data_IF_535370502481
#
_entry.id   IF_535370502481
#
_cell.length_a   1.000
_cell.length_b   1.000
_cell.length_c   1.000
_cell.angle_alpha   90.00
_cell.angle_beta   90.00
_cell.angle_gamma   90.00
#
_symmetry.space_group_name_H-M   'P 1'
#
loop_
_entity.id
_entity.type
_entity.pdbx_description
1 polymer ?
#
# COMPACT_ATOMS: atom_id res chain seq x y z
N UNK A 1 5.57 -123.69 -13.11
CA UNK A 1 4.74 -123.20 -12.67
C UNK A 1 4.39 -121.66 -11.88
N UNK A 2 5.77 -121.65 -11.43
CA UNK A 2 5.65 -120.21 -10.52
C UNK A 2 6.00 -119.19 -11.06
N UNK A 3 6.92 -119.29 -12.16
CA UNK A 3 7.39 -118.01 -12.95
C UNK A 3 6.76 -117.40 -13.71
N UNK A 4 5.42 -118.16 -14.16
CA UNK A 4 4.28 -117.44 -15.38
C UNK A 4 3.91 -116.64 -14.12
N UNK A 5 3.77 -117.01 -12.99
CA UNK A 5 2.55 -116.28 -12.15
C UNK A 5 3.25 -114.84 -12.02
N UNK A 6 4.55 -114.52 -11.06
CA UNK A 6 5.74 -113.14 -11.04
C UNK A 6 5.59 -112.61 -12.21
N UNK A 7 5.78 -113.23 -13.53
CA UNK A 7 5.65 -112.12 -14.78
C UNK A 7 4.17 -111.47 -14.97
N UNK A 8 3.29 -112.46 -14.66
CA UNK A 8 1.91 -111.80 -14.72
C UNK A 8 1.64 -110.85 -13.49
N UNK A 9 2.07 -111.07 -12.43
CA UNK A 9 2.25 -109.95 -11.30
C UNK A 9 2.89 -108.95 -11.35
N UNK A 10 3.62 -108.82 -11.91
CA UNK A 10 5.09 -107.65 -12.06
C UNK A 10 4.10 -106.82 -13.78
N UNK A 11 3.68 -107.45 -14.51
CA UNK A 11 2.41 -106.80 -15.57
C UNK A 11 1.31 -106.64 -15.06
N UNK A 12 0.89 -107.01 -14.17
CA UNK A 12 -0.49 -106.35 -13.72
C UNK A 12 0.09 -105.06 -12.83
N UNK A 13 0.81 -105.44 -11.75
CA UNK A 13 1.43 -104.17 -11.26
C UNK A 13 1.84 -102.87 -11.98
N UNK A 14 2.56 -103.28 -13.65
CA UNK A 14 3.06 -102.17 -14.03
C UNK A 14 2.42 -101.76 -14.70
N UNK A 15 0.54 -102.52 -15.01
CA UNK A 15 -0.64 -101.81 -16.16
C UNK A 15 -1.24 -101.21 -14.64
N UNK A 16 -1.17 -101.08 -13.62
CA UNK A 16 -1.72 -100.76 -12.40
C UNK A 16 -1.30 -99.69 -11.90
N UNK A 17 0.39 -99.23 -12.50
CA UNK A 17 1.24 -98.02 -11.98
C UNK A 17 0.93 -97.34 -13.04
N UNK A 18 0.41 -98.07 -14.35
CA UNK A 18 0.04 -96.74 -15.84
C UNK A 18 -1.15 -96.07 -15.27
N UNK A 19 -2.40 -97.24 -14.95
CA UNK A 19 -3.27 -97.05 -14.59
C UNK A 19 -3.50 -95.73 -13.77
N UNK A 20 -2.96 -96.10 -12.72
CA UNK A 20 -3.25 -95.05 -11.44
C UNK A 20 -2.42 -93.41 -11.94
N UNK A 21 -1.50 -93.65 -13.21
CA UNK A 21 -0.63 -92.13 -13.30
C UNK A 21 -2.06 -91.28 -14.30
N UNK A 22 -2.57 -92.02 -14.77
CA UNK A 22 -3.22 -91.55 -16.27
C UNK A 22 -4.59 -90.38 -15.33
N UNK A 23 -4.96 -91.09 -14.38
CA UNK A 23 -6.34 -89.81 -13.62
C UNK A 23 -5.21 -88.59 -12.66
N UNK A 24 -4.34 -89.10 -12.49
CA UNK A 24 -3.17 -88.05 -11.83
C UNK A 24 -3.14 -86.85 -12.91
N UNK A 25 -2.44 -87.69 -14.59
CA UNK A 25 -2.12 -86.61 -15.43
C UNK A 25 -3.69 -85.77 -16.40
N UNK A 26 -4.43 -86.50 -15.76
CA UNK A 26 -5.90 -85.90 -15.94
C UNK A 26 -6.28 -84.64 -15.24
N UNK A 27 -6.04 -84.85 -13.70
CA UNK A 27 -6.30 -83.96 -12.69
C UNK A 27 -5.53 -82.82 -12.77
N UNK A 28 -3.95 -82.81 -13.25
CA UNK A 28 -3.19 -82.03 -13.26
C UNK A 28 -3.67 -81.37 -14.59
N UNK A 29 -3.87 -81.67 -15.89
CA UNK A 29 -4.32 -80.95 -16.97
C UNK A 29 -5.61 -80.45 -16.38
N UNK A 30 -6.63 -80.83 -15.87
CA UNK A 30 -7.69 -80.01 -15.47
C UNK A 30 -7.65 -78.64 -14.85
N UNK A 31 -6.39 -79.42 -13.53
CA UNK A 31 -6.36 -77.83 -12.76
C UNK A 31 -5.36 -76.75 -13.49
N UNK A 32 -4.33 -77.07 -14.55
CA UNK A 32 -4.02 -75.97 -15.43
C UNK A 32 -5.26 -75.70 -16.34
N UNK A 33 -5.84 -75.93 -16.59
CA UNK A 33 -6.98 -75.02 -17.63
C UNK A 33 -7.76 -74.71 -16.44
N UNK A 34 -8.28 -74.81 -16.06
CA UNK A 34 -8.73 -74.46 -14.43
C UNK A 34 -7.86 -72.89 -14.32
N UNK A 35 -6.97 -72.63 -14.03
CA UNK A 35 -5.70 -71.82 -13.60
C UNK A 35 -5.96 -70.78 -15.17
N UNK A 36 -5.71 -71.75 -16.13
CA UNK A 36 -5.56 -70.49 -17.57
C UNK A 36 -6.90 -70.09 -17.27
N UNK A 37 -8.32 -70.91 -17.20
CA UNK A 37 -9.54 -70.18 -17.40
C UNK A 37 -9.35 -68.68 -16.37
N UNK A 38 -9.50 -69.07 -14.84
CA UNK A 38 -9.12 -68.23 -13.83
C UNK A 38 -8.57 -66.84 -14.29
N UNK A 39 -6.89 -67.42 -15.03
CA UNK A 39 -6.21 -66.12 -15.28
C UNK A 39 -6.48 -65.61 -16.67
N UNK A 40 -7.24 -66.20 -18.01
CA UNK A 40 -8.25 -65.25 -18.55
C UNK A 40 -9.09 -64.58 -18.29
N UNK A 41 -10.00 -64.84 -17.32
CA UNK A 41 -10.82 -64.24 -16.59
C UNK A 41 -10.40 -62.78 -15.77
N UNK A 42 -9.08 -63.00 -15.23
CA UNK A 42 -8.32 -61.74 -14.83
C UNK A 42 -8.24 -61.04 -15.61
N UNK A 43 -7.22 -61.04 -16.94
CA UNK A 43 -7.05 -60.55 -18.13
C UNK A 43 -8.18 -59.75 -18.81
N UNK A 44 -8.74 -60.65 -18.94
CA UNK A 44 -10.40 -59.87 -19.53
C UNK A 44 -10.76 -58.57 -18.69
N UNK A 45 -11.29 -59.02 -17.52
CA UNK A 45 -11.53 -57.74 -16.75
C UNK A 45 -10.13 -56.51 -16.29
N UNK A 46 -9.08 -56.68 -16.53
CA UNK A 46 -8.09 -55.45 -16.29
C UNK A 46 -7.92 -55.19 -17.84
N UNK A 47 -8.52 -55.85 -18.59
CA UNK A 47 -8.46 -54.97 -20.36
C UNK A 47 -9.37 -54.24 -19.74
N UNK A 48 -11.22 -54.88 -19.88
CA UNK A 48 -12.43 -54.05 -19.49
C UNK A 48 -11.94 -52.65 -18.87
N UNK A 49 -11.46 -52.67 -17.57
CA UNK A 49 -10.36 -51.64 -16.17
C UNK A 49 -9.84 -50.97 -17.29
N UNK A 50 -8.81 -51.04 -18.11
CA UNK A 50 -8.50 -49.88 -18.81
C UNK A 50 -8.50 -49.71 -19.56
N UNK A 51 -9.51 -50.10 -20.33
CA UNK A 51 -10.43 -49.43 -21.58
C UNK A 51 -11.44 -48.60 -21.15
N UNK A 52 -12.01 -48.92 -20.06
CA UNK A 52 -12.80 -47.70 -19.11
C UNK A 52 -12.03 -46.33 -18.97
N UNK A 53 -10.88 -46.77 -18.30
CA UNK A 53 -9.97 -45.66 -17.70
C UNK A 53 -9.55 -44.80 -19.22
N UNK A 54 -8.94 -45.34 -20.25
CA UNK A 54 -8.59 -45.11 -21.64
C UNK A 54 -9.49 -43.87 -21.94
N UNK A 55 -10.95 -44.29 -21.91
CA UNK A 55 -12.49 -43.91 -22.28
C UNK A 55 -12.31 -42.55 -21.06
N UNK A 56 -12.19 -42.56 -19.94
CA UNK A 56 -12.33 -41.54 -19.28
C UNK A 56 -11.04 -40.58 -19.74
N UNK A 57 -10.01 -40.90 -19.73
CA UNK A 57 -8.77 -39.35 -20.13
C UNK A 57 -8.82 -39.30 -21.53
N UNK A 58 -9.90 -39.92 -22.16
CA UNK A 58 -9.72 -39.15 -23.87
C UNK A 58 -11.35 -38.30 -23.92
N UNK A 59 -12.75 -38.40 -22.72
CA UNK A 59 -13.24 -37.43 -22.47
C UNK A 59 -12.46 -36.22 -21.53
N UNK A 60 -11.90 -36.26 -20.40
CA UNK A 60 -11.10 -35.38 -19.77
C UNK A 60 -10.60 -34.52 -20.65
N UNK A 61 -9.61 -35.35 -21.71
CA UNK A 61 -8.30 -34.81 -23.20
C UNK A 61 -9.33 -33.77 -23.96
N UNK A 62 -10.38 -34.12 -24.58
CA UNK A 62 -11.82 -33.46 -25.17
C UNK A 62 -12.25 -32.12 -24.16
N UNK A 63 -12.24 -32.63 -22.75
CA UNK A 63 -12.82 -31.40 -21.95
C UNK A 63 -11.66 -30.11 -21.83
N UNK A 64 -10.28 -30.75 -21.41
CA UNK A 64 -9.30 -29.81 -21.84
C UNK A 64 -8.97 -28.83 -22.67
N UNK A 65 -9.31 -29.86 -24.33
CA UNK A 65 -9.18 -29.41 -25.32
C UNK A 65 -10.16 -27.99 -25.77
N UNK A 66 -11.55 -28.08 -25.46
CA UNK A 66 -12.53 -27.01 -25.61
C UNK A 66 -12.35 -26.27 -24.50
N UNK A 67 -11.32 -26.08 -23.04
CA UNK A 67 -11.02 -25.54 -22.58
C UNK A 67 -10.33 -24.44 -23.00
N UNK A 68 -9.31 -24.96 -23.26
CA UNK A 68 -7.87 -24.44 -23.95
C UNK A 68 -8.41 -23.42 -25.51
N UNK A 69 -9.42 -24.19 -26.31
CA UNK A 69 -9.67 -23.20 -27.49
C UNK A 69 -10.78 -22.27 -27.07
N UNK A 70 -11.28 -21.97 -25.88
CA UNK A 70 -12.44 -20.94 -25.01
C UNK A 70 -10.89 -20.02 -24.64
N UNK A 71 -9.86 -20.67 -23.63
CA UNK A 71 -8.95 -19.82 -23.47
C UNK A 71 -8.62 -18.58 -23.95
N UNK A 72 -8.00 -19.60 -25.32
CA UNK A 72 -7.12 -18.92 -26.17
C UNK A 72 -8.07 -17.90 -27.12
N UNK A 73 -9.45 -18.14 -27.34
CA UNK A 73 -10.43 -17.13 -27.62
C UNK A 73 -10.62 -15.80 -26.90
N UNK A 74 -10.82 -16.02 -25.48
CA UNK A 74 -10.62 -15.23 -24.09
C UNK A 74 -9.57 -14.44 -24.50
N UNK A 75 -7.92 -14.57 -24.36
CA UNK A 75 -6.79 -14.59 -24.24
C UNK A 75 -6.80 -13.10 -25.74
N UNK A 76 -7.24 -14.07 -27.07
CA UNK A 76 -7.28 -12.77 -28.15
C UNK A 76 -8.02 -11.79 -27.84
N UNK A 77 -9.39 -12.01 -27.24
CA UNK A 77 -10.47 -11.05 -27.38
C UNK A 77 -9.68 -10.14 -26.43
N UNK A 78 -9.40 -10.28 -25.12
CA UNK A 78 -8.46 -9.21 -24.36
C UNK A 78 -7.36 -8.57 -24.84
N UNK A 79 -6.32 -9.24 -25.63
CA UNK A 79 -5.30 -8.33 -26.61
C UNK A 79 -5.77 -7.66 -27.77
N UNK A 80 -7.11 -7.73 -28.17
CA UNK A 80 -7.67 -7.41 -29.08
C UNK A 80 -8.03 -5.77 -28.65
N UNK A 81 -9.17 -6.03 -27.17
CA UNK A 81 -9.03 -4.96 -26.30
C UNK A 81 -8.21 -4.00 -26.28
N UNK A 82 -7.04 -4.60 -25.76
CA UNK A 82 -6.06 -3.92 -24.99
C UNK A 82 -5.01 -3.35 -26.07
N UNK A 83 -5.01 -3.63 -27.26
CA UNK A 83 -4.58 -2.70 -28.28
C UNK A 83 -5.66 -1.90 -28.79
N UNK A 84 -6.92 -2.16 -29.08
CA UNK A 84 -8.00 -0.93 -29.33
C UNK A 84 -7.44 0.32 -27.91
N UNK A 85 -7.93 0.28 -26.73
CA UNK A 85 -7.18 0.84 -25.50
C UNK A 85 -6.01 1.60 -25.93
N UNK A 86 -5.04 0.97 -26.42
CA UNK A 86 -3.46 1.43 -26.65
C UNK A 86 -4.02 2.34 -27.66
N UNK A 87 -4.63 2.26 -29.10
CA UNK A 87 -4.54 3.49 -29.81
C UNK A 87 -5.38 4.46 -29.62
N UNK A 88 -6.39 4.52 -28.78
CA UNK A 88 -7.27 5.06 -28.31
C UNK A 88 -6.27 6.15 -27.30
N UNK A 89 -5.42 5.50 -26.78
CA UNK A 89 -4.33 6.54 -25.98
C UNK A 89 -3.81 7.14 -26.25
N UNK A 90 -3.03 6.47 -27.58
CA UNK A 90 -1.90 7.31 -28.54
C UNK A 90 -2.65 8.10 -29.31
N UNK A 91 -3.92 8.44 -29.41
CA UNK A 91 -4.74 9.39 -30.38
C UNK A 91 -5.05 10.33 -29.44
N UNK A 92 -5.33 9.98 -28.12
CA UNK A 92 -5.37 11.35 -26.79
C UNK A 92 -4.26 11.75 -26.75
N UNK A 93 -3.20 11.07 -26.41
CA UNK A 93 -1.88 11.73 -26.75
C UNK A 93 -1.28 12.73 -27.55
N UNK A 94 -1.69 12.31 -28.50
CA UNK A 94 -1.25 13.02 -29.85
C UNK A 94 -2.59 14.69 -29.99
N UNK A 95 -3.69 14.17 -29.59
CA UNK A 95 -4.66 15.25 -29.29
C UNK A 95 -4.30 16.19 -28.61
N UNK A 96 -3.71 15.50 -26.41
CA UNK A 96 -2.98 16.20 -25.86
C UNK A 96 -1.96 17.34 -26.40
N UNK A 97 -1.05 16.76 -27.21
CA UNK A 97 0.41 17.37 -27.76
C UNK A 97 -0.03 18.53 -28.80
N UNK A 98 -1.67 18.12 -29.40
CA UNK A 98 -1.95 19.46 -30.87
C UNK A 98 -2.44 20.57 -29.45
N UNK A 99 -3.26 20.46 -28.37
CA UNK A 99 -3.92 21.47 -28.12
C UNK A 99 -2.56 22.10 -26.71
N UNK A 100 -1.33 21.65 -26.66
CA UNK A 100 -0.80 22.23 -25.88
C UNK A 100 -0.09 22.84 -26.73
N UNK A 101 0.47 22.73 -28.55
CA UNK A 101 0.73 23.86 -29.43
C UNK A 101 -0.21 24.51 -29.36
N UNK A 102 -1.71 24.49 -29.66
CA UNK A 102 -2.62 25.30 -30.00
C UNK A 102 -2.42 26.74 -28.89
N UNK A 103 -2.11 26.20 -27.72
CA UNK A 103 -2.58 26.78 -26.38
C UNK A 103 -0.91 28.21 -26.50
N UNK A 104 0.23 27.01 -26.59
CA UNK A 104 1.52 27.71 -26.79
C UNK A 104 1.34 29.10 -28.14
N UNK A 105 0.87 28.58 -29.26
CA UNK A 105 0.50 29.71 -30.40
C UNK A 105 -0.37 30.57 -29.96
N UNK A 106 -1.25 30.47 -29.02
CA UNK A 106 -2.75 31.34 -28.90
C UNK A 106 -2.01 32.69 -27.84
N UNK A 107 -1.17 32.06 -26.86
CA UNK A 107 -0.38 32.25 -25.76
C UNK A 107 0.66 33.79 -26.45
N UNK A 108 1.50 32.97 -27.40
CA UNK A 108 2.13 33.86 -27.81
C UNK A 108 1.64 35.14 -28.75
N UNK A 109 0.72 34.56 -29.50
CA UNK A 109 -0.39 35.69 -30.32
C UNK A 109 -0.90 36.88 -29.24
N UNK A 110 -1.06 36.28 -27.69
CA UNK A 110 -2.07 37.26 -26.66
C UNK A 110 -0.62 38.12 -26.38
N UNK A 111 0.69 37.39 -25.74
CA UNK A 111 1.90 38.15 -25.30
C UNK A 111 2.05 39.43 -26.86
N UNK A 112 2.54 38.65 -27.79
CA UNK A 112 2.61 40.04 -28.87
C UNK A 112 1.53 40.73 -28.96
N UNK A 113 -0.01 40.62 -29.14
CA UNK A 113 -1.07 41.73 -28.99
C UNK A 113 -0.90 42.52 -27.74
N UNK A 114 -0.14 42.25 -26.84
CA UNK A 114 -0.24 42.82 -25.42
C UNK A 114 0.86 43.81 -25.61
N UNK A 115 2.05 42.87 -26.28
CA UNK A 115 3.35 44.01 -26.47
C UNK A 115 3.33 44.93 -27.00
N UNK A 116 2.51 45.00 -28.11
CA UNK A 116 2.01 45.97 -29.49
C UNK A 116 1.10 47.10 -28.57
N UNK A 117 0.03 46.80 -28.38
CA UNK A 117 -0.90 47.61 -27.16
C UNK A 117 -0.21 48.44 -26.13
N UNK A 118 0.69 47.99 -25.74
CA UNK A 118 1.62 48.62 -24.71
C UNK A 118 2.53 49.41 -25.14
N UNK A 119 3.00 49.14 -26.14
CA UNK A 119 4.06 49.41 -27.14
C UNK A 119 3.37 51.33 -27.30
N UNK A 120 1.92 50.80 -28.14
CA UNK A 120 0.90 51.95 -28.87
C UNK A 120 0.92 53.03 -27.26
N UNK A 121 0.22 52.37 -26.31
CA UNK A 121 -0.07 53.13 -25.25
C UNK A 121 1.10 53.87 -24.70
N UNK A 122 2.67 53.64 -24.85
CA UNK A 122 3.69 54.72 -24.22
C UNK A 122 3.87 55.43 -25.17
N UNK A 123 3.39 55.34 -26.49
CA UNK A 123 3.44 56.53 -27.63
C UNK A 123 2.30 57.76 -27.20
N UNK A 124 1.06 57.07 -26.93
CA UNK A 124 0.24 58.24 -26.84
C UNK A 124 0.22 58.69 -25.48
N UNK A 125 0.65 57.88 -24.52
CA UNK A 125 0.74 58.83 -23.47
C UNK A 125 2.04 60.17 -23.66
N UNK A 126 3.28 59.82 -24.42
CA UNK A 126 4.54 60.58 -24.66
C UNK A 126 4.15 61.80 -25.51
N UNK A 127 3.00 61.84 -26.20
CA UNK A 127 2.72 62.34 -27.46
C UNK A 127 1.52 63.65 -26.31
N UNK A 128 0.79 62.86 -25.50
CA UNK A 128 -0.01 63.63 -24.86
C UNK A 128 0.55 64.49 -23.35
N UNK A 129 1.72 63.95 -22.39
CA UNK A 129 2.19 64.59 -22.00
C UNK A 129 3.25 65.49 -22.52
N UNK A 130 3.87 65.38 -23.91
CA UNK A 130 4.58 66.27 -24.20
C UNK A 130 3.26 68.20 -24.87
N UNK A 131 2.07 67.43 -25.58
CA UNK A 131 1.46 68.35 -25.52
C UNK A 131 0.54 69.31 -24.48
N UNK A 132 0.30 68.43 -23.28
CA UNK A 132 0.00 68.98 -21.73
C UNK A 132 1.29 69.77 -21.49
N UNK A 133 2.56 69.74 -21.83
CA UNK A 133 3.65 70.26 -21.46
C UNK A 133 3.52 71.76 -21.81
N UNK A 134 3.80 72.11 -23.39
CA UNK A 134 3.07 72.72 -24.12
C UNK A 134 2.77 73.91 -24.05
N UNK A 135 1.17 73.09 -23.65
CA UNK A 135 0.18 73.70 -23.25
C UNK A 135 0.28 75.04 -22.09
N UNK A 136 1.13 73.95 -21.22
CA UNK A 136 1.51 74.41 -19.69
C UNK A 136 2.12 75.76 -19.98
N UNK A 137 2.89 75.62 -20.82
CA UNK A 137 4.02 76.98 -21.09
C UNK A 137 3.40 77.76 -21.60
N UNK A 138 2.59 77.46 -22.65
CA UNK A 138 1.61 78.93 -23.24
C UNK A 138 1.06 79.28 -22.06
N UNK A 139 0.94 79.01 -21.42
CA UNK A 139 -0.29 79.31 -20.78
C UNK A 139 0.22 80.14 -19.09
N UNK A 140 1.40 80.04 -19.17
CA UNK A 140 2.47 80.70 -18.15
C UNK A 140 2.93 79.78 -16.80
N UNK A 141 2.24 78.31 -17.11
CA UNK A 141 2.54 77.59 -15.90
C UNK A 141 3.88 76.81 -16.27
N UNK A 142 5.06 77.44 -15.90
CA UNK A 142 6.23 76.92 -16.31
C UNK A 142 6.46 76.07 -14.90
N UNK A 143 6.00 75.83 -13.81
CA UNK A 143 6.02 74.75 -12.75
C UNK A 143 5.59 73.49 -13.49
N UNK A 144 4.68 72.96 -14.41
CA UNK A 144 4.36 72.30 -14.80
C UNK A 144 5.59 71.21 -15.27
N UNK A 145 6.60 71.33 -16.08
CA UNK A 145 8.20 70.75 -16.39
C UNK A 145 8.53 70.18 -15.04
N UNK A 146 8.71 71.27 -13.83
CA UNK A 146 9.15 70.63 -12.85
C UNK A 146 8.68 69.93 -12.44
N UNK A 147 7.33 69.75 -12.35
CA UNK A 147 6.60 68.88 -11.64
C UNK A 147 6.45 67.38 -12.15
N UNK A 148 6.30 67.53 -13.08
CA UNK A 148 6.72 65.91 -14.31
C UNK A 148 7.59 65.60 -13.99
N UNK A 149 9.02 65.86 -13.79
CA UNK A 149 10.06 65.87 -13.77
C UNK A 149 10.74 65.13 -12.55
N UNK A 150 9.36 65.99 -11.18
CA UNK A 150 9.76 65.01 -9.85
C UNK A 150 8.84 64.41 -9.69
N UNK A 151 7.97 63.96 -10.19
CA UNK A 151 6.53 62.72 -11.05
C UNK A 151 7.87 61.38 -11.39
N UNK A 152 8.23 62.10 -12.33
CA UNK A 152 8.93 60.70 -13.53
C UNK A 152 10.26 60.20 -12.37
N UNK A 153 11.02 61.24 -11.06
CA UNK A 153 12.17 60.51 -10.82
C UNK A 153 11.12 59.78 -9.23
N UNK A 154 10.60 60.48 -8.75
CA UNK A 154 9.57 59.81 -7.98
C UNK A 154 8.77 58.09 -8.57
N UNK A 155 8.18 57.67 -9.43
CA UNK A 155 7.82 56.99 -10.38
C UNK A 155 8.92 55.57 -10.87
N UNK A 156 10.24 56.36 -11.10
CA UNK A 156 11.80 55.69 -10.83
C UNK A 156 12.24 54.75 -9.74
N UNK A 157 12.30 56.28 -8.58
CA UNK A 157 12.25 55.29 -7.09
C UNK A 157 11.74 54.53 -6.94
N UNK A 158 10.22 54.49 -6.75
CA UNK A 158 9.02 53.41 -6.20
C UNK A 158 9.49 52.24 -7.26
N UNK A 159 9.81 52.36 -8.26
CA UNK A 159 9.80 50.59 -9.12
C UNK A 159 10.91 50.34 -8.63
N UNK A 160 11.97 50.80 -8.46
CA UNK A 160 13.61 50.38 -7.86
C UNK A 160 13.36 49.86 -6.56
N UNK A 161 12.55 50.21 -5.42
CA UNK A 161 11.93 49.45 -4.61
C UNK A 161 11.20 48.52 -4.21
N UNK A 162 10.51 48.53 -5.71
CA UNK A 162 9.11 47.13 -5.48
C UNK A 162 10.76 46.66 -6.16
N UNK A 163 11.06 46.68 -7.29
CA UNK A 163 11.89 45.40 -7.50
C UNK A 163 13.38 44.77 -6.28
N UNK A 164 13.43 46.36 -5.44
CA UNK A 164 14.29 45.21 -4.50
C UNK A 164 13.65 44.80 -3.16
N UNK A 165 12.43 45.13 -3.34
CA UNK A 165 11.58 44.57 -2.09
C UNK A 165 10.98 42.61 -2.87
N UNK A 166 10.89 43.13 -4.23
CA UNK A 166 10.73 41.59 -4.97
C UNK A 166 11.83 40.85 -4.86
N UNK A 167 12.88 41.41 -4.92
CA UNK A 167 14.00 40.12 -5.03
C UNK A 167 14.08 39.34 -3.67
N UNK A 168 13.95 40.78 -2.70
CA UNK A 168 13.92 40.03 -1.12
C UNK A 168 13.55 38.85 -0.56
N UNK A 169 12.14 39.25 -1.38
CA UNK A 169 11.14 38.12 -0.64
C UNK A 169 11.05 36.91 -1.83
N UNK A 170 11.70 37.05 -3.08
CA UNK A 170 11.70 36.03 -4.29
C UNK A 170 13.22 34.87 -3.47
N UNK A 171 14.43 36.01 -3.37
CA UNK A 171 15.29 35.12 -2.09
C UNK A 171 15.05 34.22 -1.32
N UNK A 172 13.90 35.35 -0.47
CA UNK A 172 13.47 34.49 1.42
C UNK A 172 12.77 33.14 0.90
N UNK A 173 11.84 33.03 -0.22
CA UNK A 173 11.48 31.86 -0.76
C UNK A 173 11.93 31.01 -1.17
N UNK A 174 12.92 31.17 -1.93
CA UNK A 174 13.95 30.25 -2.35
C UNK A 174 14.52 29.47 -1.23
N UNK A 175 15.25 30.43 -0.36
CA UNK A 175 15.63 29.91 1.25
C UNK A 175 15.05 28.82 1.63
N UNK A 176 13.60 29.13 1.60
CA UNK A 176 12.30 28.48 2.61
C UNK A 176 12.79 27.09 1.50
N UNK A 177 12.04 27.23 0.61
CA UNK A 177 12.00 25.71 -0.46
C UNK A 177 13.14 25.09 -0.21
N UNK A 178 14.18 25.50 0.13
CA UNK A 178 15.59 24.97 -0.36
C UNK A 178 15.76 24.41 1.17
N UNK A 179 15.20 24.56 2.58
CA UNK A 179 14.63 24.12 3.70
C UNK A 179 13.75 22.96 4.10
N UNK A 180 13.09 23.21 3.25
CA UNK A 180 11.60 22.47 3.41
C UNK A 180 12.03 21.59 2.39
N UNK A 181 12.38 21.04 1.25
CA UNK A 181 13.22 20.11 0.88
C UNK A 181 13.71 19.38 1.71
N UNK A 182 15.02 19.73 2.66
CA UNK A 182 15.98 19.23 3.36
C UNK A 182 15.14 18.26 4.71
N UNK A 183 14.11 19.47 5.05
CA UNK A 183 13.46 19.05 6.00
C UNK A 183 12.14 17.57 5.27
N UNK A 184 11.92 17.49 4.29
CA UNK A 184 11.03 16.76 3.68
C UNK A 184 12.26 15.55 3.58
N UNK A 185 13.51 15.57 3.03
CA UNK A 185 14.49 14.51 2.88
C UNK A 185 14.62 13.66 4.48
N UNK A 186 14.75 14.49 5.13
CA UNK A 186 15.16 14.31 6.31
C UNK A 186 13.71 13.57 7.25
N UNK A 187 12.66 14.14 7.31
CA UNK A 187 11.58 13.29 7.71
C UNK A 187 11.37 12.31 7.10
N UNK A 188 11.54 11.67 5.86
CA UNK A 188 11.35 10.48 5.32
C UNK A 188 12.25 9.59 5.57
N UNK A 189 13.41 9.97 5.69
CA UNK A 189 14.60 9.01 6.23
C UNK A 189 14.65 8.63 7.62
N UNK A 190 13.93 9.30 8.05
CA UNK A 190 13.39 8.97 9.81
C UNK A 190 12.60 8.22 10.03
N UNK A 191 11.14 8.86 9.37
CA UNK A 191 10.02 7.67 9.41
C UNK A 191 10.20 6.18 8.56
N UNK A 192 11.04 6.16 7.56
CA UNK A 192 11.34 4.84 6.91
C UNK A 192 11.48 3.49 7.44
N UNK A 193 12.50 3.78 8.38
CA UNK A 193 12.74 2.84 9.21
C UNK A 193 11.67 2.18 10.14
N UNK A 194 11.23 3.34 10.55
CA UNK A 194 10.06 3.22 11.83
C UNK A 194 8.82 2.16 10.60
N UNK A 195 8.82 2.51 9.84
CA UNK A 195 7.47 1.92 8.71
C UNK A 195 8.17 0.40 8.81
N UNK A 196 9.44 0.31 7.98
CA UNK A 196 9.89 -0.89 7.53
C UNK A 196 9.86 -2.02 8.49
N UNK A 197 10.52 -1.70 10.17
CA UNK A 197 10.18 -1.76 11.09
C UNK A 197 8.82 -2.42 11.78
N UNK A 198 7.94 -1.56 11.75
CA UNK A 198 6.54 -2.25 11.79
C UNK A 198 5.55 -3.15 11.29
N UNK A 199 5.81 -2.93 10.09
CA UNK A 199 5.88 -4.03 8.87
C UNK A 199 6.29 -5.45 9.01
N UNK A 200 7.85 -5.40 9.50
CA UNK A 200 8.32 -6.81 10.04
C UNK A 200 8.18 -7.14 11.18
N UNK A 201 7.84 -6.76 12.33
CA UNK A 201 7.13 -6.42 13.97
C UNK A 201 5.48 -7.04 13.50
N UNK A 202 5.06 -6.63 12.58
CA UNK A 202 3.23 -6.78 12.44
C UNK A 202 3.67 -8.42 11.62
N UNK A 203 4.28 -8.80 10.72
CA UNK A 203 4.20 -10.11 9.74
C UNK A 203 4.61 -11.06 11.24
N UNK A 204 5.79 -10.76 11.55
CA UNK A 204 6.64 -11.64 12.48
C UNK A 204 5.28 -11.99 13.78
N UNK A 205 4.59 -11.37 14.45
CA UNK A 205 3.22 -11.27 15.35
C UNK A 205 2.35 -12.34 14.65
N UNK A 206 2.36 -12.00 13.39
CA UNK A 206 1.14 -12.61 12.51
C UNK A 206 1.46 -14.06 12.28
N UNK A 207 2.79 -14.34 11.99
CA UNK A 207 3.12 -15.50 11.69
C UNK A 207 2.60 -16.52 13.17
N UNK A 208 3.55 -15.77 14.22
CA UNK A 208 3.58 -16.11 15.87
C UNK A 208 1.33 -16.61 15.94
N UNK A 209 1.36 -15.53 15.71
CA UNK A 209 -0.21 -15.87 15.89
C UNK A 209 -0.97 -16.94 15.06
N UNK A 210 -0.90 -17.45 13.92
CA UNK A 210 -1.06 -18.43 12.95
C UNK A 210 -0.75 -19.80 13.69
N UNK A 211 0.75 -19.54 14.06
CA UNK A 211 1.80 -21.02 14.25
C UNK A 211 0.70 -21.73 15.55
N UNK A 212 1.00 -20.56 16.53
CA UNK A 212 0.55 -21.07 18.15
C UNK A 212 -0.91 -21.22 17.82
N UNK A 213 -2.08 -20.47 17.00
CA UNK A 213 -3.30 -21.16 16.60
C UNK A 213 -3.56 -22.48 15.94
N UNK A 214 -2.45 -22.95 15.00
CA UNK A 214 -2.28 -24.26 14.92
C UNK A 214 -1.77 -25.26 15.80
N UNK A 215 -1.24 -24.87 17.04
CA UNK A 215 -0.56 -25.50 17.99
C UNK A 215 -1.80 -26.09 18.98
N UNK A 216 -2.72 -24.73 19.03
CA UNK A 216 -4.14 -24.82 20.18
C UNK A 216 -5.12 -25.23 19.47
N UNK A 217 -5.10 -25.67 18.09
CA UNK A 217 -6.10 -26.36 17.34
C UNK A 217 -5.98 -28.21 17.18
N UNK A 218 -4.19 -28.46 17.18
CA UNK A 218 -3.81 -30.01 17.27
C UNK A 218 -4.23 -30.18 18.72
N UNK A 219 -3.70 -29.74 19.65
CA UNK A 219 -3.70 -29.52 20.97
C UNK A 219 -5.19 -30.35 21.45
N UNK A 220 -6.70 -29.79 20.39
CA UNK A 220 -7.60 -30.25 20.85
C UNK A 220 -8.22 -30.84 20.51
N UNK A 221 -7.48 -31.52 19.94
CA UNK A 221 -8.03 -32.83 19.30
C UNK A 221 -9.01 -32.98 18.29
N UNK A 222 -9.65 -33.96 17.87
CA UNK A 222 -11.31 -34.15 17.03
C UNK A 222 -12.36 -34.41 18.18
N UNK A 223 -13.01 -33.39 18.15
CA UNK A 223 -14.09 -33.23 19.18
C UNK A 223 -14.85 -34.80 19.13
N UNK A 224 -14.11 -35.08 20.48
CA UNK A 224 -15.02 -35.94 21.32
C UNK A 224 -16.90 -36.08 20.72
N UNK A 225 -17.36 -36.89 20.37
CA UNK A 225 -18.34 -37.66 20.37
C UNK A 225 -18.88 -37.52 21.52
N UNK A 226 -19.16 -36.40 22.05
CA UNK A 226 -20.26 -35.83 23.25
C UNK A 226 -21.74 -36.10 22.46
N UNK A 227 -22.53 -37.89 22.79
CA UNK A 227 -23.80 -38.02 22.21
C UNK A 227 -24.43 -37.16 22.09
N UNK A 228 -25.36 -36.60 21.42
CA UNK A 228 -27.15 -36.58 21.72
C UNK A 228 -27.26 -37.22 19.96
N UNK A 229 -28.50 -38.24 20.46
CA UNK A 229 -28.90 -38.34 19.42
C UNK A 229 -29.85 -37.42 18.75
N UNK A 230 -29.79 -36.86 17.47
CA UNK A 230 -30.82 -36.43 16.38
C UNK A 230 -30.00 -36.39 14.97
N UNK A 231 -31.10 -37.32 14.44
CA UNK A 231 -30.93 -37.24 12.87
C UNK A 231 -30.56 -35.99 12.08
N UNK A 232 -29.61 -36.41 10.98
CA UNK A 232 -29.90 -34.93 9.81
C UNK A 232 -30.58 -35.76 8.69
N UNK A 233 -31.46 -34.74 8.34
CA UNK A 233 -31.73 -35.28 6.87
C UNK A 233 -31.00 -34.89 5.78
N UNK A 234 -31.08 -35.97 4.70
CA UNK A 234 -29.70 -35.73 3.93
C UNK A 234 -29.68 -34.53 2.91
N UNK A 235 -28.62 -33.89 2.39
CA UNK A 235 -28.27 -33.77 1.36
C UNK A 235 -26.83 -32.44 0.79
N UNK A 236 -26.14 -33.25 0.22
CA UNK A 236 -24.68 -32.63 -0.84
C UNK A 236 -23.56 -33.00 0.00
N UNK A 237 -22.68 -33.13 -0.92
CA UNK A 237 -21.46 -33.12 -1.06
C UNK A 237 -20.33 -34.25 -0.50
N UNK A 238 -20.25 -35.50 -1.37
CA UNK A 238 -19.26 -36.54 -1.42
C UNK A 238 -17.61 -35.86 -1.57
N UNK A 239 -17.38 -35.25 -0.30
CA UNK A 239 -15.68 -34.93 -0.44
C UNK A 239 -15.12 -36.31 0.20
N UNK A 240 -14.28 -36.99 -0.34
CA UNK A 240 -13.63 -38.05 0.37
C UNK A 240 -12.67 -37.81 1.72
N UNK A 241 -12.88 -37.87 2.49
CA UNK A 241 -11.74 -37.92 3.65
C UNK A 241 -11.30 -39.25 4.00
N UNK A 242 -9.75 -38.87 3.97
CA UNK A 242 -8.88 -39.90 4.06
C UNK A 242 -9.25 -40.99 5.36
N UNK A 243 -9.06 -42.30 5.12
CA UNK A 243 -9.46 -43.18 6.08
C UNK A 243 -7.86 -43.07 7.43
N UNK A 244 -9.28 -42.84 8.67
CA UNK A 244 -8.87 -42.52 10.02
C UNK A 244 -7.86 -44.42 10.32
N UNK A 245 -6.29 -44.10 9.85
CA UNK A 245 -5.70 -45.51 10.24
C UNK A 245 -5.71 -45.14 11.81
N UNK A 246 -5.60 -45.94 12.24
CA UNK A 246 -5.16 -46.28 13.97
C UNK A 246 -4.04 -46.19 14.02
N UNK A 247 -2.99 -46.05 13.27
CA UNK A 247 -1.27 -45.46 13.79
C UNK A 247 -1.55 -44.02 14.19
N UNK A 248 -2.57 -42.82 13.46
CA UNK A 248 -2.63 -41.76 13.57
C UNK A 248 -2.86 -41.67 14.92
N UNK A 249 -3.67 -42.63 15.91
CA UNK A 249 -3.87 -42.61 17.31
C UNK A 249 -2.39 -42.80 18.13
N UNK A 250 -1.50 -43.18 17.53
CA UNK A 250 -0.01 -43.97 18.31
C UNK A 250 1.13 -42.68 18.02
N UNK A 251 0.66 -42.13 17.00
CA UNK A 251 1.79 -40.48 16.96
C UNK A 251 0.62 -39.65 17.70
N UNK A 252 1.00 -39.59 18.91
CA UNK A 252 0.85 -38.32 19.57
C UNK A 252 1.90 -37.71 19.51
N UNK A 253 2.02 -36.49 18.54
CA UNK A 253 2.75 -35.86 18.12
C UNK A 253 3.10 -34.92 18.53
N UNK A 254 3.33 -34.37 19.91
CA UNK A 254 4.02 -33.73 20.59
C UNK A 254 5.16 -34.01 21.50
N UNK A 255 5.98 -34.93 21.32
CA UNK A 255 7.02 -34.71 22.29
C UNK A 255 7.54 -33.85 22.99
N UNK A 256 7.81 -33.84 24.60
CA UNK A 256 7.90 -32.58 24.97
C UNK A 256 9.50 -31.79 24.63
N UNK A 257 9.76 -32.25 24.17
CA UNK A 257 11.05 -31.39 22.84
C UNK A 257 10.67 -30.61 22.08
N UNK A 258 9.38 -31.35 21.00
CA UNK A 258 9.37 -30.35 19.79
C UNK A 258 8.32 -29.46 19.85
N UNK A 259 7.75 -29.69 21.32
CA UNK A 259 6.90 -28.23 21.88
C UNK A 259 8.12 -26.98 22.56
N UNK A 260 8.87 -27.54 23.32
CA UNK A 260 10.13 -26.77 23.76
C UNK A 260 10.80 -26.26 22.75
N UNK A 261 10.98 -26.80 21.61
CA UNK A 261 11.87 -26.63 20.16
C UNK A 261 10.46 -25.02 19.66
N UNK A 262 9.22 -25.26 19.52
CA UNK A 262 8.51 -24.20 19.03
C UNK A 262 8.25 -23.22 19.97
N UNK A 263 8.15 -23.70 21.48
CA UNK A 263 8.16 -21.97 22.56
C UNK A 263 9.63 -22.01 22.18
N UNK A 264 10.55 -21.99 22.07
CA UNK A 264 12.04 -21.52 21.63
C UNK A 264 12.17 -20.68 20.53
N UNK A 265 11.74 -20.96 19.60
CA UNK A 265 11.53 -20.51 18.38
C UNK A 265 10.50 -19.34 18.65
N UNK A 266 9.24 -19.07 19.05
CA UNK A 266 8.43 -18.22 19.05
C UNK A 266 9.16 -17.24 20.22
N UNK A 267 9.80 -17.63 21.11
CA UNK A 267 10.61 -17.02 22.45
C UNK A 267 11.88 -15.87 21.12
N UNK A 268 12.39 -16.47 20.76
CA UNK A 268 13.58 -16.08 19.63
C UNK A 268 12.97 -14.65 18.74
N UNK A 269 11.68 -14.93 17.99
CA UNK A 269 10.84 -14.46 17.39
C UNK A 269 10.48 -12.79 18.27
N UNK A 270 9.92 -13.23 19.27
CA UNK A 270 9.33 -12.31 19.94
C UNK A 270 10.41 -11.02 20.42
N UNK A 271 11.83 -11.74 20.95
CA UNK A 271 13.09 -11.26 20.77
C UNK A 271 13.52 -10.41 20.09
N UNK A 272 13.35 -10.80 18.80
CA UNK A 272 13.55 -10.53 17.72
C UNK A 272 12.98 -8.59 17.25
N UNK A 273 11.16 -8.82 17.93
CA UNK A 273 11.22 -7.75 17.81
C UNK A 273 11.16 -6.62 18.88
N UNK A 274 11.50 -7.08 19.98
CA UNK A 274 11.53 -6.45 21.03
C UNK A 274 13.10 -5.93 20.93
N UNK A 275 14.11 -6.45 20.47
CA UNK A 275 15.67 -5.86 20.03
C UNK A 275 15.00 -4.83 19.34
N UNK A 276 14.25 -4.57 18.50
CA UNK A 276 13.89 -3.25 17.55
C UNK A 276 14.13 -1.93 18.88
N UNK A 277 13.58 -2.11 20.12
CA UNK A 277 13.16 -1.44 21.26
C UNK A 277 14.30 -0.88 22.26
N UNK A 278 15.92 -1.34 21.47
CA UNK A 278 16.73 -1.34 21.84
C UNK A 278 17.42 0.25 22.29
N UNK A 279 18.14 0.95 23.56
CA UNK A 279 18.48 2.07 23.71
C UNK A 279 19.12 2.87 22.38
N UNK A 280 20.19 2.18 21.83
CA UNK A 280 21.49 2.51 21.22
C UNK A 280 20.08 3.41 19.52
N UNK A 281 19.24 2.25 19.19
CA UNK A 281 18.30 2.87 18.13
C UNK A 281 17.43 3.88 18.40
N UNK A 282 17.31 3.73 19.87
CA UNK A 282 15.91 5.00 20.13
C UNK A 282 17.00 6.44 20.17
N UNK A 283 18.11 6.20 20.73
CA UNK A 283 19.18 6.91 20.72
C UNK A 283 19.65 7.98 18.90
N UNK A 284 19.72 7.37 18.78
CA UNK A 284 19.84 7.94 16.86
C UNK A 284 18.90 8.19 16.06
N UNK A 285 17.69 7.71 16.40
CA UNK A 285 16.16 7.98 16.06
C UNK A 285 15.71 9.59 16.84
N UNK A 286 15.95 9.66 17.94
CA UNK A 286 15.88 10.80 18.65
C UNK A 286 16.74 11.81 18.21
N UNK A 287 18.02 11.95 18.03
CA UNK A 287 18.96 12.94 16.90
C UNK A 287 17.94 13.40 15.48
N UNK A 288 18.00 12.19 14.82
CA UNK A 288 17.55 12.56 13.44
C UNK A 288 15.92 13.49 13.69
N UNK A 289 15.16 12.66 14.78
CA UNK A 289 13.66 13.61 15.36
C UNK A 289 13.77 15.19 15.66
N UNK A 290 15.14 14.92 16.72
CA UNK A 290 15.37 16.47 17.08
C UNK A 290 16.11 17.47 15.99
N UNK A 291 17.13 16.74 14.80
CA UNK A 291 16.78 17.73 13.65
C UNK A 291 15.34 17.79 13.42
N UNK A 292 14.65 17.23 12.65
CA UNK A 292 13.64 16.96 12.03
C UNK A 292 13.08 18.69 12.35
N UNK A 293 12.76 18.70 13.99
CA UNK A 293 12.43 19.87 14.72
C UNK A 293 12.84 21.13 14.58
N UNK A 294 14.15 20.65 15.06
CA UNK A 294 15.42 22.11 14.46
C UNK A 294 14.63 22.31 12.68
N UNK A 295 14.69 21.85 11.89
CA UNK A 295 14.80 22.26 10.40
C UNK A 295 13.14 22.70 10.36
N UNK A 296 12.50 22.15 10.75
CA UNK A 296 10.74 22.89 11.01
C UNK A 296 10.85 24.38 11.77
N UNK A 297 11.49 24.37 12.52
CA UNK A 297 11.41 25.64 13.72
C UNK A 297 12.09 26.58 12.60
N UNK A 298 13.31 26.38 11.64
CA UNK A 298 14.63 27.14 11.01
C UNK A 298 13.04 27.88 9.96
N UNK A 299 12.29 26.79 9.26
CA UNK A 299 11.81 27.37 7.92
C UNK A 299 10.46 28.08 8.28
N UNK A 300 9.40 27.47 9.39
CA UNK A 300 8.55 28.51 10.19
C UNK A 300 8.96 29.66 10.29
N UNK A 301 9.89 29.54 10.93
CA UNK A 301 10.19 30.94 11.48
C UNK A 301 10.52 32.10 10.50
N UNK A 302 11.45 31.18 9.18
CA UNK A 302 11.50 32.29 8.16
C UNK A 302 10.70 32.74 7.42
N UNK A 303 9.85 31.87 7.29
CA UNK A 303 8.64 31.88 6.49
C UNK A 303 7.82 32.77 7.08
N UNK A 304 7.35 32.76 8.72
CA UNK A 304 6.54 34.12 9.80
C UNK A 304 7.47 35.29 9.44
N UNK A 305 8.73 35.51 9.21
CA UNK A 305 9.53 36.90 9.59
C UNK A 305 8.84 37.63 7.78
N UNK A 306 8.99 36.38 7.13
CA UNK A 306 8.94 36.87 5.39
C UNK A 306 7.15 37.50 5.23
N UNK A 307 6.16 36.32 6.03
CA UNK A 307 5.10 36.48 5.46
C UNK A 307 4.99 38.37 6.54
N UNK A 308 5.58 38.20 8.08
CA UNK A 308 5.25 39.37 8.71
C UNK A 308 5.98 40.83 8.18
N UNK A 309 6.37 40.99 7.13
CA UNK A 309 6.83 41.88 6.57
C UNK A 309 5.98 42.45 5.39
N UNK A 310 4.89 41.59 4.74
CA UNK A 310 4.46 41.84 3.83
C UNK A 310 2.99 42.22 4.94
N UNK A 311 2.83 41.70 6.19
CA UNK A 311 1.58 42.00 6.76
C UNK A 311 1.09 43.84 7.32
N UNK A 312 1.97 44.16 6.87
CA UNK A 312 1.90 45.91 7.35
C UNK A 312 1.44 46.37 5.51
N UNK A 313 1.38 45.57 4.69
CA UNK A 313 0.88 46.39 2.97
C UNK A 313 -0.74 46.19 3.16
N UNK A 314 -1.16 46.92 2.30
CA UNK A 314 -2.44 46.57 1.87
C UNK A 314 -3.65 45.73 1.73
N UNK A 315 -2.54 44.47 1.43
CA UNK A 315 -3.51 42.66 1.49
C UNK A 315 -3.05 42.30 3.25
N UNK A 316 -2.17 42.80 4.05
CA UNK A 316 -1.96 42.46 5.57
C UNK A 316 -3.56 41.41 5.76
N UNK A 317 -4.53 41.33 5.81
CA UNK A 317 -5.45 40.31 6.00
C UNK A 317 -5.28 39.18 5.59
N UNK A 318 -4.71 39.19 4.08
CA UNK A 318 -4.36 37.71 3.82
C UNK A 318 -3.26 36.78 4.07
N UNK A 319 -2.16 38.05 4.75
CA UNK A 319 -1.54 37.16 5.25
C UNK A 319 -1.16 36.58 6.44
N UNK A 320 -2.35 37.48 7.18
CA UNK A 320 -2.74 36.90 8.32
C UNK A 320 -3.13 35.81 8.49
N UNK A 321 -4.00 35.61 7.41
CA UNK A 321 -4.54 34.21 7.22
C UNK A 321 -3.40 32.54 7.18
N UNK A 322 -2.72 33.75 6.32
CA UNK A 322 -1.00 32.48 5.74
C UNK A 322 -0.58 32.50 6.81
N UNK A 323 -0.13 33.58 7.76
CA UNK A 323 0.43 33.20 9.18
C UNK A 323 -0.12 32.20 10.49
N UNK A 324 -1.62 32.45 10.47
CA UNK A 324 -2.22 31.35 10.79
C UNK A 324 -1.75 29.80 10.87
N UNK A 325 -2.29 29.85 9.12
CA UNK A 325 -2.27 28.70 8.83
C UNK A 325 -0.66 28.05 8.98
N UNK A 326 0.32 28.45 9.20
CA UNK A 326 1.71 27.85 9.17
C UNK A 326 1.68 27.89 10.73
N UNK A 327 1.24 28.80 11.25
CA UNK A 327 1.43 27.99 13.09
C UNK A 327 0.57 26.83 13.21
N UNK A 328 -0.64 26.46 12.32
CA UNK A 328 -1.31 25.28 12.64
C UNK A 328 -0.52 24.34 12.27
N UNK A 329 0.05 24.05 11.04
CA UNK A 329 1.13 23.36 10.25
C UNK A 329 2.31 23.17 11.08
N UNK A 330 2.60 23.64 12.04
CA UNK A 330 3.80 23.38 13.06
C UNK A 330 3.58 22.96 13.96
N UNK A 331 2.07 23.11 14.54
CA UNK A 331 1.60 22.21 15.44
C UNK A 331 1.21 20.89 15.55
N UNK A 332 0.90 20.45 14.31
CA UNK A 332 0.64 19.35 13.41
C UNK A 332 1.89 18.42 13.10
N UNK A 333 3.28 19.11 12.79
CA UNK A 333 4.08 18.60 12.44
C UNK A 333 4.91 17.78 14.01
N UNK A 334 4.52 19.24 15.00
CA UNK A 334 5.14 18.90 16.03
C UNK A 334 4.25 17.54 16.81
N UNK A 335 3.10 17.69 16.90
CA UNK A 335 2.06 16.25 17.20
C UNK A 335 2.31 15.47 17.07
N UNK A 336 2.95 15.43 14.86
CA UNK A 336 3.29 14.03 14.45
C UNK A 336 4.57 13.79 14.67
N UNK A 337 5.46 14.41 14.94
CA UNK A 337 7.08 13.89 15.68
C UNK A 337 6.93 13.34 17.07
N UNK A 338 6.12 13.96 18.11
CA UNK A 338 6.15 13.26 19.25
C UNK A 338 4.91 12.12 19.14
N UNK A 339 4.45 12.08 18.12
CA UNK A 339 3.60 10.64 17.83
C UNK A 339 4.98 9.53 17.51
N UNK A 340 5.39 9.30 16.28
CA UNK A 340 6.97 8.71 15.36
C UNK A 340 7.85 8.96 16.28
N UNK A 341 8.53 9.68 17.66
CA UNK A 341 9.24 9.43 18.65
C UNK A 341 8.20 8.54 19.82
N UNK A 342 7.28 8.44 20.17
CA UNK A 342 6.82 8.09 21.62
C UNK A 342 6.27 6.31 20.38
N UNK A 343 6.27 6.17 19.59
CA UNK A 343 6.20 4.78 18.40
C UNK A 343 7.59 3.90 18.55
N UNK A 344 8.70 5.24 18.32
CA UNK A 344 9.87 4.18 18.44
C UNK A 344 10.67 3.94 19.33
N UNK A 345 10.01 4.71 20.48
CA UNK A 345 10.15 3.97 21.74
C UNK A 345 9.34 3.11 22.49
N UNK A 346 8.64 2.55 21.76
CA UNK A 346 7.68 1.59 22.11
C UNK A 346 6.39 2.38 22.75
N UNK A 347 6.19 3.36 23.31
CA UNK A 347 5.34 4.34 24.18
C UNK A 347 4.00 3.99 23.76
N UNK A 348 3.66 3.44 22.40
CA UNK A 348 2.17 2.96 22.48
C UNK A 348 1.75 1.41 23.00
N UNK A 349 2.44 1.05 23.80
CA UNK A 349 2.60 -0.12 24.49
C UNK A 349 2.85 -1.43 23.70
N UNK A 350 3.22 -1.26 22.50
CA UNK A 350 3.59 -2.72 21.76
C UNK A 350 5.31 -3.16 22.37
N UNK A 351 5.94 -2.29 22.59
CA UNK A 351 7.06 -2.90 23.48
C UNK A 351 6.64 -3.63 24.74
N UNK A 352 5.63 -2.55 25.48
CA UNK A 352 5.16 -3.67 26.92
C UNK A 352 4.59 -4.64 26.58
N UNK A 353 3.81 -4.91 25.31
CA UNK A 353 2.88 -6.11 24.72
C UNK A 353 3.99 -7.11 24.81
N UNK A 354 5.05 -7.01 23.91
CA UNK A 354 6.03 -7.90 23.22
C UNK A 354 6.94 -8.04 24.38
N UNK A 355 7.15 -7.51 25.06
CA UNK A 355 8.39 -7.64 26.69
C UNK A 355 7.51 -8.70 27.29
N UNK A 356 6.48 -8.27 27.69
CA UNK A 356 5.27 -9.87 28.44
C UNK A 356 4.96 -10.74 27.42
N UNK A 357 4.83 -11.10 26.35
CA UNK A 357 5.30 -12.10 25.72
C UNK A 357 6.54 -13.11 25.77
N UNK A 358 7.33 -12.30 25.48
CA UNK A 358 8.58 -12.56 25.62
C UNK A 358 9.24 -13.12 26.94
N UNK A 359 8.76 -12.52 28.19
CA UNK A 359 8.92 -12.86 29.31
C UNK A 359 8.13 -14.42 30.06
N UNK A 360 6.87 -14.38 29.40
CA UNK A 360 6.01 -15.46 29.36
C UNK A 360 6.53 -17.27 28.60
N UNK A 361 6.83 -16.07 26.96
CA UNK A 361 7.78 -17.20 26.71
C UNK A 361 8.58 -17.85 26.94
N UNK A 362 9.79 -17.23 27.74
CA UNK A 362 10.92 -17.44 28.04
C UNK A 362 10.86 -18.53 29.47
N UNK A 363 9.98 -17.69 29.74
CA UNK A 363 9.25 -18.49 31.39
C UNK A 363 8.75 -20.06 31.19
N UNK A 364 7.71 -20.27 30.22
CA UNK A 364 7.53 -21.56 29.57
C UNK A 364 8.28 -22.27 28.79
N UNK A 365 9.68 -21.55 28.45
CA UNK A 365 10.68 -22.78 27.68
C UNK A 365 11.14 -23.29 29.04
N UNK A 366 11.78 -22.04 29.96
CA UNK A 366 12.59 -22.88 31.14
C UNK A 366 11.87 -24.21 31.36
N UNK A 367 10.51 -24.17 31.69
CA UNK A 367 9.73 -25.29 32.31
C UNK A 367 9.70 -26.18 31.34
N UNK A 368 9.71 -26.12 30.04
CA UNK A 368 9.53 -27.42 29.40
C UNK A 368 11.43 -28.13 28.89
N UNK A 369 12.17 -26.98 29.25
CA UNK A 369 13.61 -28.04 29.32
C UNK A 369 13.89 -28.55 30.60
N UNK A 370 13.46 -27.98 31.16
CA UNK A 370 13.65 -28.80 32.58
C UNK A 370 13.38 -30.03 32.72
N UNK A 371 12.28 -30.37 31.65
CA UNK A 371 11.89 -31.87 31.48
C UNK A 371 12.18 -32.83 30.86
N UNK A 372 12.03 -34.26 31.70
CA UNK A 372 12.43 -35.28 30.66
C UNK A 372 12.24 -35.61 29.34
N UNK A 373 12.55 -35.95 28.10
CA UNK A 373 12.25 -35.55 27.04
C UNK A 373 11.39 -36.73 26.38
N UNK A 374 11.50 -37.96 26.87
CA UNK A 374 11.10 -39.30 26.39
C UNK A 374 9.84 -39.69 27.66
N UNK A 375 8.84 -38.65 27.85
CA UNK A 375 7.89 -39.09 28.55
C UNK A 375 6.66 -38.37 27.66
N UNK A 376 5.83 -38.76 27.11
CA UNK A 376 4.70 -38.26 26.84
C UNK A 376 3.84 -37.23 28.28
N UNK A 377 3.81 -35.73 27.02
CA UNK A 377 3.10 -35.23 28.16
C UNK A 377 2.18 -35.06 28.44
N UNK A 378 1.39 -34.72 29.94
CA UNK A 378 0.49 -35.17 30.92
C UNK A 378 -0.70 -34.09 30.75
N UNK A 379 -1.78 -35.05 30.58
CA UNK A 379 -2.85 -34.17 30.30
C UNK A 379 -3.22 -32.89 31.35
N UNK A 380 -2.83 -32.58 32.07
CA UNK A 380 -2.95 -31.53 32.96
C UNK A 380 -2.22 -30.71 32.85
N UNK A 381 -0.69 -30.77 31.88
CA UNK A 381 0.10 -29.59 31.19
C UNK A 381 -0.18 -29.45 29.74
N UNK A 382 -1.30 -30.02 29.11
CA UNK A 382 -1.77 -30.66 28.19
C UNK A 382 -2.80 -29.15 28.47
N UNK A 383 -3.28 -28.63 29.42
CA UNK A 383 -4.30 -27.99 29.91
C UNK A 383 -3.90 -26.63 30.04
N UNK A 384 -3.08 -26.59 30.70
CA UNK A 384 -2.03 -25.76 31.48
C UNK A 384 -1.67 -24.48 29.97
N UNK A 385 -0.93 -25.46 28.84
CA UNK A 385 -0.32 -25.13 28.00
C UNK A 385 -1.52 -24.22 26.77
N UNK A 386 -2.52 -25.26 26.89
CA UNK A 386 -3.75 -24.38 26.07
C UNK A 386 -3.98 -23.13 26.87
N UNK A 387 -4.33 -22.62 28.16
CA UNK A 387 -4.62 -21.86 28.76
C UNK A 387 -3.71 -20.91 28.72
N UNK A 388 -2.21 -21.65 28.78
CA UNK A 388 -1.01 -20.08 28.38
C UNK A 388 -0.95 -19.40 26.84
N UNK A 389 -1.60 -20.24 26.06
CA UNK A 389 -1.56 -20.03 25.00
C UNK A 389 -2.51 -19.00 24.00
N UNK A 390 -3.89 -19.66 25.09
CA UNK A 390 -5.00 -18.28 25.10
C UNK A 390 -4.61 -16.96 25.36
N UNK A 391 -4.08 -16.63 26.74
CA UNK A 391 -2.93 -15.41 27.14
C UNK A 391 -2.15 -14.80 25.67
N UNK A 392 -0.95 -15.95 25.10
CA UNK A 392 -0.68 -15.23 24.53
C UNK A 392 -1.09 -14.79 23.09
N UNK A 393 -2.22 -15.38 22.63
CA UNK A 393 -2.96 -15.32 21.47
C UNK A 393 -3.22 -13.61 21.92
N UNK A 394 -4.17 -13.64 22.94
CA UNK A 394 -4.81 -12.23 23.15
C UNK A 394 -3.83 -10.94 23.05
N UNK A 395 -2.10 -11.12 23.78
CA UNK A 395 -0.98 -10.59 23.72
C UNK A 395 -0.82 -9.81 22.34
N UNK A 396 -0.97 -11.05 21.32
CA UNK A 396 -0.38 -11.11 19.86
C UNK A 396 -1.63 -10.00 18.96
N UNK A 397 -2.57 -10.29 19.83
CA UNK A 397 -3.30 -9.86 18.97
C UNK A 397 -3.82 -7.79 18.90
N UNK A 398 -4.03 -7.88 20.56
CA UNK A 398 -3.62 -6.54 20.84
C UNK A 398 -2.27 -6.41 20.34
N UNK A 399 -0.77 -6.37 20.56
CA UNK A 399 0.18 -5.97 19.67
C UNK A 399 -0.40 -5.53 18.39
N UNK A 400 -0.86 -7.00 17.60
CA UNK A 400 -1.08 -6.47 16.08
C UNK A 400 -2.11 -5.35 15.79
N UNK A 401 -3.36 -4.74 16.40
CA UNK A 401 -4.25 -3.96 16.60
C UNK A 401 -3.75 -3.04 16.78
N UNK A 402 -2.63 -2.62 17.59
CA UNK A 402 -1.78 -1.06 17.88
C UNK A 402 -0.85 -1.02 16.91
N UNK A 403 -0.02 -2.15 15.94
CA UNK A 403 0.46 -2.27 14.72
C UNK A 403 0.06 -1.68 13.87
N UNK A 404 -1.02 -2.05 13.13
CA UNK A 404 -1.74 -1.64 12.16
C UNK A 404 -1.78 0.37 11.27
N UNK A 405 -2.33 1.08 12.21
CA UNK A 405 -2.38 2.28 12.54
C UNK A 405 -1.58 2.88 11.89
N UNK A 406 -0.43 3.11 12.14
CA UNK A 406 0.67 3.95 11.66
C UNK A 406 0.80 3.91 9.95
N UNK A 407 1.39 2.70 9.69
CA UNK A 407 1.65 2.60 8.13
C UNK A 407 0.51 3.52 7.12
N UNK A 408 -0.69 3.07 7.58
CA UNK A 408 -2.02 3.55 6.94
C UNK A 408 -1.90 5.30 7.44
N UNK A 409 -1.35 5.72 8.80
CA UNK A 409 -1.42 7.12 8.77
C UNK A 409 -0.34 7.78 8.63
N UNK A 410 0.57 7.24 8.27
CA UNK A 410 1.95 8.00 7.70
C UNK A 410 1.68 8.06 6.31
N UNK A 411 1.24 7.25 5.08
CA UNK A 411 1.15 7.33 3.98
C UNK A 411 -0.28 7.33 3.80
N UNK A 412 -1.50 7.78 4.93
CA UNK A 412 -2.61 8.88 4.93
C UNK A 412 -1.85 10.10 4.77
N UNK A 413 -1.31 10.61 5.84
CA UNK A 413 -1.03 11.62 6.38
C UNK A 413 -0.09 12.53 5.24
N UNK A 414 1.20 11.87 4.76
CA UNK A 414 1.87 12.19 3.88
C UNK A 414 1.35 12.16 2.58
N UNK A 415 0.31 11.01 1.92
CA UNK A 415 -0.57 11.14 0.69
C UNK A 415 -1.52 12.79 0.97
N UNK A 416 -1.99 12.81 1.91
CA UNK A 416 -2.39 14.44 2.27
C UNK A 416 -1.90 15.07 2.43
N UNK A 417 -0.45 15.13 2.22
CA UNK A 417 0.44 16.08 2.29
C UNK A 417 0.76 16.13 0.99
N UNK A 418 0.69 15.54 0.11
CA UNK A 418 1.43 15.19 -1.42
C UNK A 418 0.58 14.76 -2.53
N UNK A 419 -0.91 13.99 -2.13
CA UNK A 419 -1.84 13.83 -3.10
C UNK A 419 -2.74 15.49 -3.06
N UNK A 420 -3.06 15.80 -2.04
CA UNK A 420 -3.42 17.22 -2.02
C UNK A 420 -3.24 18.26 -2.66
N UNK A 421 -1.37 18.17 -3.08
CA UNK A 421 -1.22 18.62 -3.94
C UNK A 421 -1.24 18.56 -5.10
N UNK A 422 -1.98 17.40 -5.93
CA UNK A 422 -1.71 16.74 -6.93
C UNK A 422 -2.99 16.60 -8.44
N UNK A 423 -3.98 16.14 -7.72
CA UNK A 423 -5.36 16.04 -8.29
C UNK A 423 -6.46 16.80 -8.08
N UNK A 424 -7.35 17.38 -8.02
CA UNK A 424 -8.46 17.58 -9.41
C UNK A 424 -8.42 19.22 -9.74
N UNK A 425 -8.62 19.18 -11.52
CA UNK A 425 -9.54 20.05 -12.15
C UNK A 425 -10.42 19.58 -13.12
N UNK A 426 -11.44 19.07 -13.33
CA UNK A 426 -12.15 19.25 -14.67
C UNK A 426 -13.32 20.00 -14.40
N UNK A 427 -13.42 20.92 -14.93
CA UNK A 427 -15.19 21.11 -14.82
C UNK A 427 -15.91 21.21 -15.64
N UNK A 428 -17.44 20.53 -15.01
CA UNK A 428 -18.47 20.74 -16.24
C UNK A 428 -20.06 20.42 -15.10
N UNK A 429 -20.86 20.95 -15.17
CA UNK A 429 -22.15 21.35 -15.22
C UNK A 429 -22.43 21.35 -13.54
N UNK A 430 -23.31 22.91 -13.53
CA UNK A 430 -24.26 22.77 -13.49
C UNK A 430 -25.04 21.92 -12.95
N UNK A 431 -25.47 21.97 -11.53
CA UNK A 431 -27.14 22.28 -10.79
C UNK A 431 -27.24 21.45 -9.75
N UNK A 432 -27.68 22.88 -8.93
CA UNK A 432 -28.62 22.73 -7.41
C UNK A 432 -28.47 21.58 -6.36
N UNK A 433 -28.19 22.93 -4.88
CA UNK A 433 -28.82 22.37 -3.93
C UNK A 433 -28.66 21.20 -2.85
N UNK A 434 -27.78 20.90 -1.96
CA UNK A 434 -28.36 20.70 -0.79
C UNK A 434 -27.12 20.79 0.06
N UNK A 435 -27.70 21.27 1.62
CA UNK A 435 -26.93 21.34 3.14
C UNK A 435 -26.26 20.20 3.26
N UNK A 436 -25.40 19.83 3.54
CA UNK A 436 -25.02 19.95 5.06
C UNK A 436 -23.34 19.58 5.15
N UNK A 437 -22.96 19.98 6.36
CA UNK A 437 -21.65 20.25 6.81
C UNK A 437 -20.34 19.11 7.16
N UNK A 438 -19.16 19.50 5.99
CA UNK A 438 -17.84 19.43 7.15
C UNK A 438 -16.90 19.95 6.14
N UNK A 439 -16.08 21.01 6.24
CA UNK A 439 -15.26 21.33 5.78
C UNK A 439 -13.93 20.72 4.99
N UNK A 440 -13.21 20.29 4.45
CA UNK A 440 -12.01 20.48 3.76
C UNK A 440 -11.26 21.06 2.58
N UNK A 441 -11.52 22.39 2.91
CA UNK A 441 -11.52 23.48 2.07
C UNK A 441 -10.02 24.54 1.90
N UNK A 442 -9.47 24.02 3.32
CA UNK A 442 -7.91 25.55 3.61
C UNK A 442 -6.94 25.19 2.87
N UNK A 443 -6.81 24.11 2.00
CA UNK A 443 -5.38 24.56 1.15
C UNK A 443 -5.15 24.51 -0.35
N UNK A 444 -6.51 24.70 -0.60
CA UNK A 444 -6.73 24.65 -1.70
C UNK A 444 -6.82 26.81 -1.93
N UNK A 445 -7.54 27.27 -1.01
CA UNK A 445 -8.02 28.23 -0.76
C UNK A 445 -6.54 29.00 -0.75
N UNK A 446 -5.28 28.28 0.63
CA UNK A 446 -4.10 28.69 -0.01
C UNK A 446 -2.97 28.60 -1.09
N UNK A 447 -3.41 27.91 -1.72
CA UNK A 447 -2.57 27.83 -3.15
C UNK A 447 -3.00 28.70 -4.22
N UNK A 448 -4.86 28.87 -4.24
CA UNK A 448 -5.35 29.63 -5.15
C UNK A 448 -5.13 31.21 -4.64
N UNK A 449 -5.08 31.35 -2.99
CA UNK A 449 -4.74 32.89 -2.35
C UNK A 449 -2.74 33.36 -2.71
N UNK A 450 -2.55 32.16 -2.71
CA UNK A 450 -0.82 32.64 -3.62
C UNK A 450 -0.51 32.54 -5.22
N UNK A 451 -1.46 31.82 -5.89
CA UNK A 451 -1.71 32.24 -6.80
C UNK A 451 -2.48 33.37 -7.72
N UNK A 452 -3.48 33.99 -6.95
CA UNK A 452 -4.19 35.17 -6.50
C UNK A 452 -3.17 36.30 -6.06
N UNK A 453 -2.56 36.03 -5.38
CA UNK A 453 -1.41 36.66 -4.53
C UNK A 453 -0.10 37.00 -5.74
N UNK A 454 0.02 36.22 -6.38
CA UNK A 454 1.20 36.61 -7.64
C UNK A 454 0.26 37.01 -8.65
N UNK A 455 -0.83 36.75 -8.81
CA UNK A 455 -1.61 37.35 -9.41
C UNK A 455 -1.95 38.71 -9.15
N UNK A 456 -2.67 39.14 -8.18
CA UNK A 456 -2.16 40.05 -7.76
C UNK A 456 -1.27 40.82 -7.00
N UNK A 457 -0.06 40.55 -7.21
CA UNK A 457 1.53 41.19 -7.28
C UNK A 457 1.50 41.96 -8.29
N UNK A 458 0.90 40.71 -9.27
CA UNK A 458 1.11 41.06 -11.39
C UNK A 458 0.05 41.69 -11.33
N UNK A 459 -0.94 42.28 -10.82
CA UNK A 459 -2.00 42.82 -10.86
C UNK A 459 -1.97 44.05 -10.34
N UNK A 460 -1.32 44.15 -8.97
CA UNK A 460 -0.98 45.40 -8.31
C UNK A 460 0.51 46.39 -9.20
N UNK A 461 1.58 45.44 -9.35
CA UNK A 461 2.40 45.59 -10.48
C UNK A 461 1.64 46.58 -11.85
N UNK A 462 0.78 45.80 -12.09
CA UNK A 462 -0.09 46.27 -13.48
C UNK A 462 -1.18 47.81 -12.95
N UNK A 463 -1.33 47.54 -11.71
CA UNK A 463 -2.43 48.19 -11.27
C UNK A 463 -2.08 49.66 -10.85
N UNK A 464 -0.88 50.37 -11.16
CA UNK A 464 -1.40 51.95 -11.43
C UNK A 464 -2.50 52.20 -11.37
N UNK A 465 -3.11 53.10 -10.49
CA UNK A 465 -4.52 53.53 -11.01
C UNK A 465 -4.97 54.47 -12.00
N UNK A 466 -5.65 53.51 -12.60
CA UNK A 466 -6.00 54.37 -14.42
C UNK A 466 -7.75 54.88 -14.01
N UNK A 467 -7.58 55.08 -12.75
CA UNK A 467 -8.92 56.20 -12.05
C UNK A 467 -8.56 57.43 -12.38
N UNK A 468 -9.05 58.36 -12.78
CA UNK A 468 -8.70 59.87 -12.70
C UNK A 468 -9.33 60.11 -11.43
N UNK A 469 -8.99 61.34 -11.26
CA UNK A 469 -9.11 61.86 -9.87
C UNK A 469 -10.66 62.27 -9.72
N UNK A 470 -10.96 62.47 -10.81
CA UNK A 470 -12.68 62.49 -11.08
C UNK A 470 -13.61 61.72 -10.57
N UNK A 471 -13.15 60.50 -10.63
CA UNK A 471 -13.77 59.57 -9.85
C UNK A 471 -14.87 58.74 -12.06
N UNK A 472 -14.27 59.03 -12.74
CA UNK A 472 -14.79 58.50 -13.87
C UNK A 472 -14.03 56.81 -14.61
N UNK A 473 -14.76 56.18 -15.05
CA UNK A 473 -14.05 54.76 -15.54
C UNK A 473 -13.47 55.09 -17.01
N UNK A 474 -12.49 55.17 -17.19
CA UNK A 474 -11.93 55.53 -18.78
C UNK A 474 -11.84 54.04 -19.54
N UNK A 475 -12.70 53.34 -19.12
CA UNK A 475 -13.42 52.36 -20.12
C UNK A 475 -14.96 52.72 -20.97
N UNK A 476 -15.66 53.41 -20.52
CA UNK A 476 -16.46 54.20 -20.93
C UNK A 476 -16.30 55.60 -21.80
N UNK A 477 -15.02 56.24 -21.95
CA UNK A 477 -15.10 57.17 -22.76
C UNK A 477 -14.26 56.34 -24.48
N UNK A 478 -14.25 55.05 -24.37
CA UNK A 478 -13.29 54.51 -25.24
C UNK A 478 -14.34 53.49 -25.97
N UNK A 479 -15.85 54.24 -26.13
CA UNK A 479 -17.01 53.24 -26.90
C UNK A 479 -17.61 54.83 -27.21
#
# INVERSE_FOLDING_TARGET
MAERGEILAEIRQRYANMFARVPDHVRNLYAELAAQRKLSRRLARDLARSRETAAGLARELSHVRRHDERMTAEVSEAHQRLLSVFTRSDNNDEILEEYHKLYGMRRSRLEGAVAAADAEKRRWVDAATRLALRAGAEQGVDDLARLHRLEERRLRATAEVIALVGGANEAGLAAIESKVEEWRACILKASQPVIDDDQRSSDTLARLLREMRSVKSDLAGPPAAAGSAAEPPADSGVAERPPDHPLSRVFHLYDTKAIAQRVELWAQRAGSVSLRFSEDRGEAFRQDIARVRKLTAAWTGEAGDLLGRNLKGASGSDYKAQVDALALLREEIEAWSAKLERRAAGGDGLASCVASLQTLLETSRAKFCERDTEMPMPAADRAALRDSLEAWLQLIATALGKAEPLHNAITTWMVQLVVTSGNERQPAGDDRDNDDGRDPDNFARLHRELVDFNVAVMKDSAGVDTSSPDGKDLRKVLL
#
